data_IF_292760005331
#
_entry.id   IF_292760005331
#
_cell.length_a   1.000
_cell.length_b   1.000
_cell.length_c   1.000
_cell.angle_alpha   90.00
_cell.angle_beta   90.00
_cell.angle_gamma   90.00
#
_symmetry.space_group_name_H-M   'P 1'
#
loop_
_entity.id
_entity.type
_entity.pdbx_description
1 polymer ?
#
# COMPACT_ATOMS: atom_id res chain seq x y z
N UNK A 1 -63.65 -9.24 35.72
CA UNK A 1 -63.02 -10.03 34.50
C UNK A 1 -61.43 -9.65 34.47
N UNK A 2 -60.96 -10.85 35.04
CA UNK A 2 -59.44 -10.80 34.85
C UNK A 2 -58.94 -11.10 33.73
N UNK A 3 -57.82 -10.11 32.85
CA UNK A 3 -57.44 -10.24 32.14
C UNK A 3 -55.81 -10.68 31.76
N UNK A 4 -55.73 -12.02 31.80
CA UNK A 4 -54.18 -12.42 31.72
C UNK A 4 -53.16 -11.90 30.34
N UNK A 5 -52.52 -11.57 31.03
CA UNK A 5 -51.20 -11.02 30.33
C UNK A 5 -49.76 -12.27 30.09
N UNK A 6 -49.87 -12.69 28.95
CA UNK A 6 -48.97 -13.90 28.46
C UNK A 6 -47.93 -13.00 27.79
N UNK A 7 -46.55 -13.06 28.77
CA UNK A 7 -45.43 -12.65 28.30
C UNK A 7 -44.70 -13.75 27.49
N UNK A 8 -45.15 -13.46 26.15
CA UNK A 8 -43.94 -13.54 24.97
C UNK A 8 -42.35 -13.17 25.14
N UNK A 9 -41.33 -14.02 25.64
CA UNK A 9 -40.21 -14.06 25.61
C UNK A 9 -39.71 -13.82 23.59
N UNK A 10 -39.91 -12.91 23.21
CA UNK A 10 -38.51 -12.44 21.60
C UNK A 10 -37.52 -12.93 22.17
N UNK A 11 -36.67 -13.93 22.07
CA UNK A 11 -35.26 -14.26 21.96
C UNK A 11 -34.70 -13.50 20.92
N UNK A 12 -34.30 -12.20 20.82
CA UNK A 12 -33.55 -11.80 19.86
C UNK A 12 -32.00 -12.57 19.54
N UNK A 13 -32.16 -13.51 18.23
CA UNK A 13 -30.48 -13.74 18.12
C UNK A 13 -30.38 -12.74 17.21
N UNK A 14 -29.42 -12.04 17.67
CA UNK A 14 -28.71 -11.15 16.89
C UNK A 14 -27.30 -12.18 16.28
N UNK A 15 -27.67 -12.46 14.89
CA UNK A 15 -27.30 -13.48 14.34
C UNK A 15 -25.80 -12.18 13.26
N UNK A 16 -24.61 -11.44 14.40
CA UNK A 16 -23.71 -11.37 13.47
C UNK A 16 -23.12 -12.19 12.56
N UNK A 17 -23.53 -11.34 11.51
CA UNK A 17 -23.03 -11.66 10.00
C UNK A 17 -21.53 -10.86 10.32
N UNK A 18 -20.54 -11.47 10.62
CA UNK A 18 -18.91 -10.96 10.69
C UNK A 18 -19.09 -11.12 8.94
N UNK A 19 -19.71 -10.76 8.23
CA UNK A 19 -18.93 -10.67 6.76
C UNK A 19 -17.49 -10.22 6.58
N UNK A 20 -16.41 -11.18 7.09
CA UNK A 20 -15.35 -11.40 6.99
C UNK A 20 -15.28 -11.17 5.10
N UNK A 21 -14.73 -10.31 4.69
CA UNK A 21 -14.23 -10.40 3.27
C UNK A 21 -13.11 -11.39 3.17
N UNK A 22 -13.47 -12.57 3.56
CA UNK A 22 -12.26 -13.52 2.98
C UNK A 22 -11.98 -13.52 1.56
N UNK A 23 -11.15 -12.67 0.73
CA UNK A 23 -10.25 -12.32 -0.18
C UNK A 23 -10.05 -13.98 -0.39
N UNK A 24 -10.92 -14.99 -1.12
CA UNK A 24 -10.33 -16.41 -1.79
C UNK A 24 -8.63 -15.75 -2.14
N UNK A 25 -8.04 -16.36 -1.03
CA UNK A 25 -6.14 -16.20 -1.70
C UNK A 25 -6.32 -17.52 -2.28
N UNK A 26 -6.75 -17.47 -3.62
CA UNK A 26 -6.60 -18.22 -4.70
C UNK A 26 -4.98 -18.90 -4.41
N UNK A 27 -4.82 -20.22 -4.51
CA UNK A 27 -3.94 -21.26 -4.30
C UNK A 27 -3.39 -21.06 -5.88
N UNK A 28 -4.05 -20.53 -7.01
CA UNK A 28 -2.97 -20.57 -8.17
C UNK A 28 -1.99 -19.27 -8.67
N UNK A 29 -1.45 -20.01 -9.71
CA UNK A 29 -0.71 -19.20 -10.39
C UNK A 29 -1.16 -17.77 -11.06
N UNK A 30 -0.33 -16.47 -11.57
CA UNK A 30 -1.37 -15.32 -12.11
C UNK A 30 -0.88 -15.64 -13.91
N UNK A 31 0.21 -16.55 -14.17
CA UNK A 31 0.46 -17.01 -15.53
C UNK A 31 0.15 -18.82 -15.54
N UNK A 32 0.11 -19.20 -16.89
CA UNK A 32 0.45 -20.43 -16.54
C UNK A 32 1.90 -21.14 -16.69
N UNK A 33 1.70 -21.91 -15.97
CA UNK A 33 3.45 -22.37 -15.66
C UNK A 33 4.26 -22.39 -16.60
N UNK A 34 4.02 -23.04 -17.68
CA UNK A 34 4.14 -23.78 -18.86
C UNK A 34 4.87 -22.86 -19.92
N UNK A 35 4.05 -21.71 -19.56
CA UNK A 35 4.62 -19.95 -20.47
C UNK A 35 5.44 -19.04 -20.10
N UNK A 36 5.62 -19.78 -18.67
CA UNK A 36 6.54 -18.89 -17.52
C UNK A 36 7.92 -18.45 -18.37
N UNK A 37 8.62 -17.27 -18.76
CA UNK A 37 9.43 -17.48 -19.24
C UNK A 37 10.64 -17.06 -18.09
N UNK A 38 11.71 -17.01 -18.17
CA UNK A 38 12.50 -16.69 -16.46
C UNK A 38 13.04 -15.61 -16.97
N UNK A 39 13.06 -14.70 -15.87
CA UNK A 39 13.25 -13.61 -15.75
C UNK A 39 15.03 -13.34 -15.01
N UNK A 40 15.64 -12.63 -15.40
CA UNK A 40 16.79 -12.34 -14.99
C UNK A 40 16.73 -11.06 -14.59
N UNK A 41 17.05 -10.28 -12.70
CA UNK A 41 16.80 -9.12 -13.01
C UNK A 41 18.14 -8.21 -13.53
N UNK A 42 18.19 -6.78 -13.82
CA UNK A 42 19.64 -6.29 -14.32
C UNK A 42 20.45 -6.25 -12.87
N UNK A 43 21.55 -5.80 -12.57
CA UNK A 43 22.19 -5.11 -11.24
C UNK A 43 21.43 -3.73 -11.01
N UNK A 44 21.38 -2.95 -11.73
CA UNK A 44 19.87 -1.64 -11.26
C UNK A 44 18.88 -2.24 -10.79
N UNK A 45 18.43 -2.86 -11.08
CA UNK A 45 17.15 -3.80 -10.82
C UNK A 45 17.21 -4.28 -9.06
N UNK A 46 18.27 -5.13 -8.95
CA UNK A 46 18.70 -5.91 -7.62
C UNK A 46 19.18 -4.55 -6.95
N UNK A 47 19.92 -3.58 -6.98
CA UNK A 47 20.11 -2.28 -6.17
C UNK A 47 19.46 -1.61 -5.54
N UNK A 48 17.89 -1.50 -7.08
CA UNK A 48 16.90 -1.18 -6.82
C UNK A 48 15.46 -1.68 -5.57
N UNK A 49 15.95 -2.72 -5.54
CA UNK A 49 15.21 -3.69 -4.72
C UNK A 49 15.99 -3.81 -2.78
N UNK A 50 17.62 -3.50 -2.89
CA UNK A 50 17.77 -3.70 -1.66
C UNK A 50 17.53 -2.15 -1.16
N UNK A 51 17.33 -0.85 -1.83
CA UNK A 51 17.15 0.24 -1.35
C UNK A 51 15.68 0.18 -1.56
N UNK A 52 15.06 -0.13 -1.82
CA UNK A 52 13.66 -0.45 -1.40
C UNK A 52 12.72 -0.97 -0.35
N UNK A 53 14.12 -2.10 0.42
CA UNK A 53 14.25 -2.73 1.27
C UNK A 53 14.61 -1.76 2.39
N UNK A 54 15.49 -1.13 2.32
CA UNK A 54 15.99 -0.26 3.43
C UNK A 54 14.41 0.95 3.98
N UNK A 55 14.09 1.27 2.44
CA UNK A 55 13.38 2.77 2.84
C UNK A 55 12.25 2.18 3.57
N UNK A 56 11.85 0.68 4.07
CA UNK A 56 10.51 0.62 4.80
C UNK A 56 9.27 1.66 5.05
N UNK A 57 9.08 2.79 4.61
CA UNK A 57 8.52 3.41 5.10
C UNK A 57 7.79 4.70 3.80
N UNK A 58 6.29 4.34 3.06
CA UNK A 58 6.07 5.11 1.82
C UNK A 58 4.70 5.43 2.25
N UNK A 59 4.01 6.35 1.45
CA UNK A 59 2.78 7.14 1.11
C UNK A 59 2.48 6.93 -0.35
N UNK A 60 0.71 6.10 0.24
CA UNK A 60 0.19 5.60 -1.26
C UNK A 60 -0.95 6.91 -1.32
N UNK A 61 -1.27 7.34 -2.50
CA UNK A 61 -2.24 8.25 -2.75
C UNK A 61 -3.46 7.72 -3.57
N UNK A 62 -4.78 7.34 -3.54
CA UNK A 62 -5.75 7.42 -4.18
C UNK A 62 -6.22 8.51 -4.40
N UNK A 63 -6.34 9.30 -5.48
CA UNK A 63 -6.85 10.31 -6.11
C UNK A 63 -7.49 10.57 -7.41
N UNK A 64 -8.86 10.45 -7.16
CA UNK A 64 -9.11 10.62 -8.94
C UNK A 64 -10.76 11.41 -9.05
N UNK A 65 -11.64 11.26 -10.12
CA UNK A 65 -12.82 11.85 -9.76
C UNK A 65 -13.76 11.22 -8.75
N UNK A 66 -13.47 9.74 -8.14
CA UNK A 66 -13.94 9.25 -6.97
C UNK A 66 -14.18 10.65 -6.09
N UNK A 67 -13.17 11.11 -5.84
CA UNK A 67 -12.94 11.93 -4.50
C UNK A 67 -14.41 13.05 -4.56
N UNK A 68 -14.58 13.16 -5.51
CA UNK A 68 -15.90 14.14 -5.58
C UNK A 68 -17.06 13.73 -4.88
N UNK A 69 -17.17 12.18 -5.24
CA UNK A 69 -18.61 11.51 -4.61
C UNK A 69 -18.26 11.42 -2.89
N UNK A 70 -16.79 11.75 -2.76
CA UNK A 70 -16.25 11.31 -0.66
C UNK A 70 -16.92 9.74 -0.31
N UNK A 71 -17.37 8.87 -1.34
CA UNK A 71 -17.90 7.45 -0.93
C UNK A 71 -18.88 7.19 -0.65
N UNK A 72 -19.71 8.44 -0.32
CA UNK A 72 -21.21 8.27 -0.23
C UNK A 72 -21.78 7.06 -0.65
N UNK A 73 -22.30 5.96 0.26
CA UNK A 73 -22.91 4.90 0.15
C UNK A 73 -22.10 3.46 -0.19
N UNK A 74 -20.91 4.23 -0.85
CA UNK A 74 -20.03 2.64 -1.14
C UNK A 74 -19.58 1.99 -0.05
N UNK A 75 -19.73 0.72 0.00
CA UNK A 75 -19.53 -0.02 1.42
C UNK A 75 -17.93 -0.37 0.71
N UNK A 76 -17.16 -0.28 0.04
CA UNK A 76 -15.82 -0.84 -0.37
C UNK A 76 -14.96 0.47 -0.61
N UNK A 77 -15.33 1.83 -0.52
CA UNK A 77 -14.57 2.73 -0.71
C UNK A 77 -14.90 3.62 -1.71
N UNK A 78 -14.19 4.82 -1.84
CA UNK A 78 -14.80 6.05 -2.51
C UNK A 78 -14.38 5.68 -3.82
N UNK A 79 -13.56 4.66 -4.38
CA UNK A 79 -12.54 4.49 -5.74
C UNK A 79 -13.50 3.07 -5.93
N UNK A 80 -14.14 2.96 -5.61
CA UNK A 80 -15.06 1.86 -5.89
C UNK A 80 -16.57 2.49 -6.53
N UNK A 81 -17.17 3.81 -6.12
CA UNK A 81 -18.32 3.98 -5.53
C UNK A 81 -18.95 3.89 -6.98
N UNK A 82 -18.26 3.95 -8.63
CA UNK A 82 -18.69 4.16 -10.01
C UNK A 82 -19.53 2.63 -9.29
N UNK A 83 -19.07 1.47 -9.69
CA UNK A 83 -19.45 -0.17 -9.80
C UNK A 83 -20.08 -0.57 -8.63
N UNK A 84 -20.17 0.22 -7.08
CA UNK A 84 -20.85 0.00 -6.05
C UNK A 84 -21.96 0.42 -5.87
N UNK A 85 -22.56 1.97 -6.84
CA UNK A 85 -23.44 2.80 -6.73
C UNK A 85 -23.93 2.02 -8.27
N UNK A 86 -23.73 1.22 -9.03
CA UNK A 86 -23.93 1.46 -10.36
C UNK A 86 -24.06 2.24 -11.36
N UNK A 87 -23.21 3.69 -10.97
CA UNK A 87 -23.37 4.64 -11.50
C UNK A 87 -22.45 4.29 -13.42
N UNK A 88 -23.53 4.51 -14.42
CA UNK A 88 -23.03 4.45 -15.84
C UNK A 88 -22.11 5.10 -16.60
N UNK A 89 -20.78 4.82 -17.26
CA UNK A 89 -20.17 5.21 -17.74
C UNK A 89 -20.12 6.90 -18.59
N UNK A 90 -21.58 6.91 -18.99
CA UNK A 90 -21.78 8.18 -19.09
C UNK A 90 -21.84 9.31 -17.89
N UNK A 91 -22.44 8.97 -16.97
CA UNK A 91 -22.73 9.95 -15.89
C UNK A 91 -21.98 10.04 -15.14
N UNK A 92 -20.70 9.29 -15.04
CA UNK A 92 -19.83 9.08 -14.55
C UNK A 92 -18.51 10.17 -15.33
N UNK A 93 -18.41 10.20 -16.20
CA UNK A 93 -16.78 10.81 -17.16
C UNK A 93 -17.84 12.39 -17.35
N UNK A 94 -18.95 12.36 -16.58
CA UNK A 94 -19.39 14.20 -16.53
C UNK A 94 -18.83 14.72 -15.21
N UNK A 95 -18.31 13.99 -13.98
CA UNK A 95 -17.55 14.21 -13.15
C UNK A 95 -15.99 14.95 -13.35
N UNK A 96 -16.04 14.64 -14.56
CA UNK A 96 -14.87 15.53 -15.34
C UNK A 96 -14.73 17.23 -15.39
N UNK A 97 -16.00 17.13 -15.68
CA UNK A 97 -16.73 18.63 -15.82
C UNK A 97 -16.51 19.51 -14.66
N UNK A 98 -16.38 18.52 -13.59
CA UNK A 98 -16.79 19.43 -12.07
C UNK A 98 -15.32 19.53 -11.78
N UNK A 99 -14.26 18.44 -11.78
CA UNK A 99 -13.06 17.89 -11.28
C UNK A 99 -12.15 19.80 -11.74
N UNK A 100 -11.77 19.86 -10.37
CA UNK A 100 -11.04 20.86 -10.30
C UNK A 100 -9.97 21.38 -9.33
N UNK A 101 -8.98 20.83 -8.82
CA UNK A 101 -8.17 20.77 -7.62
C UNK A 101 -7.27 21.98 -7.95
N UNK A 102 -7.83 23.06 -7.70
CA UNK A 102 -6.88 24.06 -7.17
C UNK A 102 -6.33 24.35 -6.35
N UNK A 103 -6.72 23.89 -4.94
CA UNK A 103 -5.77 23.99 -3.93
C UNK A 103 -4.52 22.24 -3.80
N UNK A 104 -4.35 22.07 -4.86
CA UNK A 104 -3.34 21.27 -5.30
C UNK A 104 -1.93 21.97 -5.33
N UNK A 105 -1.13 21.22 -4.31
CA UNK A 105 0.13 21.61 -3.97
C UNK A 105 1.58 21.12 -4.23
N UNK A 106 1.87 20.32 -4.76
CA UNK A 106 3.34 19.29 -4.67
C UNK A 106 4.18 19.42 -3.77
N UNK A 107 4.75 20.78 -3.24
CA UNK A 107 6.08 21.13 -2.84
C UNK A 107 5.44 20.58 -1.50
N UNK A 108 3.76 21.20 -0.77
CA UNK A 108 3.79 20.68 0.69
C UNK A 108 3.19 19.56 1.00
N UNK A 109 2.52 18.70 0.03
CA UNK A 109 2.28 17.23 -0.44
C UNK A 109 3.54 16.75 0.24
N UNK A 110 4.45 16.70 -0.71
CA UNK A 110 6.21 16.28 -1.09
C UNK A 110 7.20 16.71 0.61
N UNK A 111 6.68 17.94 1.21
CA UNK A 111 7.22 18.00 2.36
C UNK A 111 6.26 17.32 3.71
N UNK A 112 5.37 17.31 3.50
CA UNK A 112 4.43 16.62 4.59
C UNK A 112 4.66 15.41 4.80
N UNK A 113 5.10 14.58 3.28
CA UNK A 113 5.55 12.78 3.16
C UNK A 113 6.93 12.85 3.67
N UNK A 114 7.89 13.74 3.21
CA UNK A 114 9.30 13.98 3.95
C UNK A 114 9.43 13.82 5.35
N UNK A 115 8.80 14.74 6.06
CA UNK A 115 8.27 15.26 7.00
C UNK A 115 7.68 14.01 8.18
N UNK A 116 6.82 13.34 7.51
CA UNK A 116 6.26 11.99 8.12
C UNK A 116 7.74 10.66 8.29
N UNK A 117 8.41 10.92 7.31
CA UNK A 117 9.78 10.30 7.39
C UNK A 117 9.71 9.21 5.72
N UNK A 118 8.79 9.36 5.24
CA UNK A 118 8.30 8.35 3.78
C UNK A 118 9.88 8.99 2.84
N UNK A 119 10.31 8.11 2.38
CA UNK A 119 11.33 7.49 1.69
C UNK A 119 10.58 7.27 0.09
N UNK A 120 9.57 7.21 0.16
CA UNK A 120 8.82 6.83 -1.47
C UNK A 120 7.68 7.42 -1.80
N UNK A 121 6.81 7.51 -2.44
CA UNK A 121 5.15 7.82 -2.83
C UNK A 121 4.88 7.09 -3.83
N UNK A 122 3.18 6.09 -3.83
CA UNK A 122 2.77 5.68 -4.77
C UNK A 122 1.81 6.49 -5.22
N UNK A 123 1.23 6.93 -6.22
CA UNK A 123 0.25 7.79 -6.81
C UNK A 123 -0.92 6.89 -7.84
N UNK A 124 -1.83 6.58 -7.66
CA UNK A 124 -3.07 6.04 -9.22
C UNK A 124 -2.66 7.26 -10.03
N UNK A 125 -1.86 6.63 -11.28
CA UNK A 125 -2.08 7.17 -12.67
C UNK A 125 -3.21 7.38 -13.19
N UNK A 126 -3.96 6.04 -12.80
CA UNK A 126 -4.86 5.76 -13.43
C UNK A 126 -5.97 4.67 -12.47
N UNK A 127 -7.53 4.76 -12.01
CA UNK A 127 -7.71 3.87 -11.29
C UNK A 127 -8.46 2.84 -11.82
N UNK A 128 -9.74 1.91 -11.56
CA UNK A 128 -10.71 1.47 -12.63
C UNK A 128 -11.59 1.98 -13.43
N UNK A 129 -11.72 3.22 -12.87
CA UNK A 129 -12.64 4.39 -13.83
C UNK A 129 -12.04 4.69 -15.08
N UNK A 130 -10.80 4.47 -15.18
CA UNK A 130 -10.26 4.85 -16.30
C UNK A 130 -9.77 6.29 -16.60
N UNK A 131 -10.26 7.25 -15.83
CA UNK A 131 -9.40 8.34 -15.38
C UNK A 131 -8.05 8.53 -15.17
N UNK A 132 -6.99 8.80 -16.48
CA UNK A 132 -5.18 9.26 -16.04
C UNK A 132 -5.62 10.45 -15.13
N UNK A 133 -4.98 10.25 -14.30
CA UNK A 133 -4.16 11.99 -13.64
C UNK A 133 -3.01 12.57 -13.78
N UNK A 134 -3.02 11.95 -15.23
CA UNK A 134 -2.02 13.24 -15.84
C UNK A 134 -2.04 12.88 -17.62
N UNK A 135 -1.29 14.45 -18.12
CA UNK A 135 -1.51 14.24 -19.82
C UNK A 135 -1.48 13.02 -20.64
N UNK A 136 -2.25 12.18 -20.72
CA UNK A 136 -2.07 11.08 -21.45
C UNK A 136 -2.48 11.31 -22.72
N UNK A 137 -1.48 10.99 -23.94
CA UNK A 137 -1.97 11.36 -25.44
C UNK A 137 -2.57 9.70 -26.17
N UNK A 138 -2.89 9.42 -25.44
CA UNK A 138 -2.87 8.09 -25.90
C UNK A 138 -4.75 8.11 -25.45
N UNK A 139 -5.34 8.74 -24.36
CA UNK A 139 -6.40 8.94 -23.63
C UNK A 139 -6.98 10.19 -23.64
N UNK A 140 -8.49 11.07 -24.04
CA UNK A 140 -8.49 12.29 -23.85
C UNK A 140 -9.70 12.34 -22.55
N UNK A 141 -9.78 10.70 -21.99
CA UNK A 141 -9.96 10.51 -20.23
C UNK A 141 -9.29 11.14 -19.33
N UNK A 142 -8.71 12.40 -19.56
CA UNK A 142 -7.68 12.16 -18.38
C UNK A 142 -7.80 14.04 -17.78
N UNK A 143 -7.14 14.29 -16.74
CA UNK A 143 -7.23 15.86 -15.79
C UNK A 143 -6.65 17.16 -16.84
N UNK A 144 -6.15 16.84 -18.01
CA UNK A 144 -6.10 17.57 -19.07
C UNK A 144 -7.02 18.18 -19.86
N UNK A 145 -7.40 17.23 -20.59
CA UNK A 145 -8.43 17.23 -21.54
C UNK A 145 -9.38 17.29 -20.91
N UNK A 146 -10.13 15.97 -20.33
CA UNK A 146 -11.30 16.65 -19.59
C UNK A 146 -11.98 17.52 -18.48
N UNK A 147 -10.80 17.94 -17.92
CA UNK A 147 -11.51 18.70 -17.16
C UNK A 147 -11.21 20.59 -16.89
N UNK A 148 -11.92 21.09 -15.99
CA UNK A 148 -11.51 22.81 -15.79
C UNK A 148 -9.84 22.94 -15.44
N UNK A 149 -9.59 21.97 -14.56
CA UNK A 149 -8.15 22.18 -14.06
C UNK A 149 -7.25 22.45 -14.85
N UNK A 150 -7.00 21.90 -16.33
CA UNK A 150 -5.89 21.78 -17.73
C UNK A 150 -4.84 21.81 -17.13
N UNK A 151 -3.94 21.16 -15.93
CA UNK A 151 -2.56 20.93 -15.31
C UNK A 151 -2.51 19.76 -15.50
N UNK A 152 -0.98 19.04 -15.15
CA UNK A 152 -0.90 17.91 -14.93
C UNK A 152 -0.43 17.58 -13.52
N UNK A 153 -1.14 17.41 -12.49
CA UNK A 153 -0.64 17.60 -11.37
C UNK A 153 0.58 16.39 -10.68
N UNK A 154 0.49 15.07 -11.36
CA UNK A 154 1.59 14.33 -11.50
C UNK A 154 2.78 14.88 -12.34
N UNK A 155 2.62 15.32 -13.08
CA UNK A 155 4.26 16.29 -13.51
C UNK A 155 4.59 17.08 -12.68
N UNK A 156 3.62 17.71 -12.06
CA UNK A 156 4.04 18.89 -10.26
C UNK A 156 4.84 17.81 -9.73
N UNK A 157 3.96 16.70 -8.96
CA UNK A 157 4.15 15.58 -8.12
C UNK A 157 5.63 14.78 -7.96
N UNK A 158 6.03 14.60 -9.61
CA UNK A 158 7.42 14.15 -10.09
C UNK A 158 8.36 15.06 -9.60
N UNK A 159 8.74 16.08 -10.03
CA UNK A 159 9.39 17.26 -9.91
C UNK A 159 9.93 17.67 -8.52
N UNK A 160 8.55 17.99 -7.20
CA UNK A 160 9.03 17.89 -6.11
C UNK A 160 9.10 16.75 -5.77
N UNK A 161 8.71 15.37 -6.07
CA UNK A 161 9.22 14.26 -5.11
C UNK A 161 10.76 13.79 -5.57
N UNK A 162 11.39 14.33 -6.71
CA UNK A 162 12.83 14.11 -6.95
C UNK A 162 13.75 14.78 -6.55
N UNK A 163 12.81 16.67 -6.33
CA UNK A 163 13.63 17.36 -6.21
C UNK A 163 14.31 17.35 -4.14
N UNK A 164 13.09 16.62 -3.94
CA UNK A 164 13.13 16.45 -2.14
C UNK A 164 13.27 14.97 -2.08
N UNK A 165 13.98 13.98 -2.78
CA UNK A 165 14.81 12.81 -2.56
C UNK A 165 13.81 11.86 -2.62
N UNK A 166 12.47 11.68 -2.56
CA UNK A 166 11.42 10.99 -2.74
C UNK A 166 11.68 10.15 -3.71
N UNK A 167 11.58 8.83 -3.69
CA UNK A 167 11.40 8.12 -5.00
C UNK A 167 9.64 7.97 -5.43
N UNK A 168 9.36 8.38 -6.68
CA UNK A 168 8.07 8.37 -7.04
C UNK A 168 7.53 6.95 -7.43
N UNK A 169 6.70 6.33 -7.58
CA UNK A 169 5.70 5.05 -8.31
C UNK A 169 4.16 5.78 -8.23
N UNK A 170 4.26 4.79 -9.67
CA UNK A 170 3.02 4.94 -10.04
C UNK A 170 1.98 3.40 -9.58
N UNK A 171 0.94 3.62 -9.37
CA UNK A 171 -0.28 2.79 -9.16
C UNK A 171 -0.99 2.83 -10.70
N UNK A 172 -1.32 1.98 -10.99
CA UNK A 172 -1.50 1.68 -12.44
C UNK A 172 -3.11 0.62 -12.71
N UNK A 173 -4.27 0.74 -12.84
CA UNK A 173 -5.30 -0.42 -13.05
C UNK A 173 -5.15 -1.23 -14.11
N UNK A 174 -4.78 -2.28 -13.98
CA UNK A 174 -4.78 -3.30 -15.28
C UNK A 174 -6.27 -3.53 -15.68
N UNK A 175 -7.28 -2.93 -14.51
CA UNK A 175 -8.91 -3.28 -14.95
C UNK A 175 -9.29 -1.90 -15.50
N UNK A 176 -10.70 -1.52 -16.06
CA UNK A 176 -10.98 -0.65 -16.97
C UNK A 176 -12.24 -0.28 -17.03
N UNK A 177 -13.02 0.40 -16.30
CA UNK A 177 -14.65 0.68 -16.23
C UNK A 177 -14.94 1.49 -17.95
N UNK A 178 -13.70 1.99 -18.17
CA UNK A 178 -14.37 3.13 -18.96
C UNK A 178 -13.84 2.65 -20.63
N UNK A 179 -12.59 1.99 -20.91
CA UNK A 179 -11.73 1.57 -22.43
C UNK A 179 -13.00 1.09 -23.03
N UNK A 180 -13.20 1.08 -24.15
CA UNK A 180 -14.06 -0.28 -25.28
C UNK A 180 -13.78 -1.36 -25.31
N UNK A 181 -12.35 -1.10 -25.63
CA UNK A 181 -11.18 -2.55 -25.43
C UNK A 181 -11.42 -3.56 -24.68
N UNK A 182 -11.41 -3.12 -23.47
CA UNK A 182 -11.88 -3.94 -22.37
C UNK A 182 -12.68 -4.48 -21.95
N UNK A 183 -12.80 -5.59 -22.81
CA UNK A 183 -13.60 -6.93 -23.42
C UNK A 183 -13.24 -8.26 -23.66
N UNK A 184 -13.78 -9.20 -22.85
CA UNK A 184 -15.33 -9.03 -22.62
C UNK A 184 -14.92 -8.61 -21.33
N UNK A 185 -15.55 -8.44 -20.35
CA UNK A 185 -16.07 -7.94 -19.11
C UNK A 185 -15.82 -9.19 -18.01
N UNK A 186 -14.58 -8.81 -16.99
CA UNK A 186 -14.57 -9.98 -16.00
C UNK A 186 -15.53 -9.83 -15.02
N UNK A 187 -14.98 -9.36 -13.62
CA UNK A 187 -16.13 -9.38 -12.67
C UNK A 187 -17.14 -8.41 -12.14
N UNK A 188 -16.42 -7.04 -13.13
CA UNK A 188 -17.28 -5.97 -12.92
C UNK A 188 -17.28 -4.95 -13.86
N UNK A 189 -17.75 -3.84 -13.72
CA UNK A 189 -17.87 -3.09 -14.89
C UNK A 189 -19.56 -3.15 -15.77
N UNK A 190 -19.92 -4.11 -15.27
CA UNK A 190 -21.04 -4.76 -15.92
C UNK A 190 -22.48 -3.55 -16.24
N UNK A 191 -21.81 -2.45 -15.27
CA UNK A 191 -23.19 -0.92 -15.10
C UNK A 191 -22.56 -0.25 -15.55
N UNK A 192 -21.50 -0.13 -16.90
CA UNK A 192 -20.97 0.88 -17.42
C UNK A 192 -21.61 1.79 -18.46
N UNK A 193 -22.52 0.75 -19.04
CA UNK A 193 -23.22 0.72 -20.68
C UNK A 193 -22.30 1.16 -21.41
N UNK A 194 -21.31 0.37 -21.66
CA UNK A 194 -20.29 -0.19 -22.48
C UNK A 194 -20.73 -1.08 -23.92
N UNK A 195 -20.51 -0.69 -24.98
CA UNK A 195 -20.58 -1.66 -25.72
C UNK A 195 -20.28 -2.73 -25.73
N UNK A 196 -21.17 -4.07 -26.17
CA UNK A 196 -20.51 -5.55 -25.61
C UNK A 196 -19.61 -6.49 -26.26
N UNK A 197 -18.72 -5.31 -26.51
CA UNK A 197 -17.72 -5.49 -28.09
C UNK A 197 -16.40 -5.01 -27.54
N UNK A 198 -15.23 -5.49 -28.18
CA UNK A 198 -13.93 -4.76 -27.94
C UNK A 198 -13.11 -6.17 -28.55
N UNK A 199 -12.09 -5.55 -28.27
CA UNK A 199 -10.41 -6.01 -29.16
C UNK A 199 -9.43 -5.94 -27.56
N UNK A 200 -9.21 -7.34 -27.44
CA UNK A 200 -8.69 -7.57 -26.21
C UNK A 200 -6.88 -7.23 -26.25
N UNK A 201 -6.60 -7.12 -27.40
CA UNK A 201 -5.28 -6.96 -27.90
C UNK A 201 -5.29 -5.55 -28.01
N UNK A 202 -5.97 -4.63 -28.34
CA UNK A 202 -6.00 -3.10 -28.39
C UNK A 202 -5.82 -2.85 -26.99
N UNK A 203 -6.64 -3.34 -26.11
CA UNK A 203 -6.65 -2.59 -24.71
C UNK A 203 -5.25 -3.08 -24.02
N UNK A 204 -4.41 -4.14 -24.55
CA UNK A 204 -3.42 -4.46 -24.32
C UNK A 204 -2.33 -3.53 -24.51
N UNK A 205 -2.30 -2.88 -26.09
CA UNK A 205 -1.64 -2.20 -26.52
C UNK A 205 -1.74 -0.45 -25.70
N UNK A 206 -3.12 -0.11 -25.34
CA UNK A 206 -3.45 0.97 -24.89
C UNK A 206 -2.82 1.25 -23.37
N UNK A 207 -2.63 0.12 -23.22
CA UNK A 207 -2.20 -0.21 -21.25
C UNK A 207 -0.44 -0.19 -21.65
N UNK A 208 0.37 -0.97 -22.44
CA UNK A 208 1.61 -0.67 -23.08
C UNK A 208 1.51 1.16 -23.50
N UNK A 209 1.08 1.66 -23.90
CA UNK A 209 0.92 3.03 -24.50
C UNK A 209 1.24 3.97 -22.99
N UNK A 210 0.30 4.10 -22.85
CA UNK A 210 0.17 4.55 -20.55
C UNK A 210 1.38 4.39 -19.93
N UNK A 211 1.80 3.05 -20.40
CA UNK A 211 2.95 2.51 -19.41
C UNK A 211 3.75 3.45 -19.93
N UNK A 212 4.24 3.52 -20.99
CA UNK A 212 5.48 4.33 -21.48
C UNK A 212 5.77 5.64 -21.61
N UNK A 213 4.13 5.99 -21.65
CA UNK A 213 4.16 7.77 -21.19
C UNK A 213 4.65 7.88 -19.92
N UNK A 214 4.06 7.29 -18.71
CA UNK A 214 4.72 7.29 -17.90
C UNK A 214 5.85 7.17 -17.13
N UNK A 215 6.83 6.33 -18.05
CA UNK A 215 7.96 5.59 -17.71
C UNK A 215 8.93 6.37 -18.57
N UNK A 216 8.67 7.13 -19.71
CA UNK A 216 9.01 8.50 -20.39
C UNK A 216 8.98 9.81 -19.89
N UNK A 217 7.89 10.50 -19.07
CA UNK A 217 7.83 11.94 -19.18
C UNK A 217 8.02 12.61 -17.72
N UNK A 218 8.65 11.55 -17.12
CA UNK A 218 8.44 11.58 -15.18
C UNK A 218 9.71 11.65 -14.69
N UNK A 219 10.61 11.48 -15.77
CA UNK A 219 11.65 10.80 -14.91
C UNK A 219 12.01 9.72 -14.43
N UNK A 220 12.94 9.44 -13.46
CA UNK A 220 13.07 7.66 -12.87
C UNK A 220 12.26 8.10 -11.84
N UNK A 221 11.34 6.56 -12.28
CA UNK A 221 10.43 5.84 -11.41
C UNK A 221 10.76 5.08 -10.91
N UNK A 222 10.42 4.91 -9.54
CA UNK A 222 10.85 3.81 -8.25
C UNK A 222 10.12 2.51 -8.59
N UNK A 223 8.66 2.49 -8.86
CA UNK A 223 8.39 1.53 -9.53
C UNK A 223 6.67 1.63 -10.37
N UNK A 224 6.45 0.24 -10.69
CA UNK A 224 4.85 0.45 -11.31
C UNK A 224 3.97 -0.59 -9.88
N UNK A 225 3.34 0.20 -9.58
CA UNK A 225 2.30 -1.11 -8.77
C UNK A 225 0.55 -0.90 -9.26
N UNK A 226 1.04 -2.28 -10.02
CA UNK A 226 -0.20 -3.09 -10.64
C UNK A 226 -1.38 -3.37 -9.82
N UNK A 227 -3.13 -3.59 -10.31
CA UNK A 227 -3.42 -3.91 -9.51
C UNK A 227 -4.87 -3.99 -10.56
N UNK A 228 -5.99 -4.87 -10.29
CA UNK A 228 -7.46 -5.14 -11.03
C UNK A 228 -6.94 -6.00 -12.20
N UNK A 229 -5.84 -6.80 -12.19
CA UNK A 229 -5.58 -8.44 -13.12
C UNK A 229 -6.69 -9.35 -12.22
N UNK A 230 -7.51 -9.34 -11.13
CA UNK A 230 -7.77 -10.34 -10.52
C UNK A 230 -9.67 -9.92 -10.63
N UNK A 231 -9.57 -9.09 -12.06
CA UNK A 231 -11.08 -9.14 -12.73
C UNK A 231 -11.46 -10.18 -13.45
N UNK A 232 -10.05 -10.50 -14.36
CA UNK A 232 -10.22 -11.31 -15.17
C UNK A 232 -9.90 -13.05 -14.73
N UNK A 233 -10.01 -13.11 -13.44
CA UNK A 233 -9.95 -14.61 -12.63
C UNK A 233 -10.41 -15.53 -13.24
N UNK A 234 -11.53 -15.32 -13.25
CA UNK A 234 -12.78 -16.28 -14.04
C UNK A 234 -12.97 -16.31 -15.04
N UNK A 235 -12.67 -15.76 -16.05
CA UNK A 235 -13.09 -15.51 -17.03
C UNK A 235 -11.73 -16.17 -18.56
N UNK A 236 -12.07 -16.37 -19.36
CA UNK A 236 -10.90 -16.57 -20.48
C UNK A 236 -9.82 -16.06 -20.88
N UNK A 237 -9.70 -14.95 -20.35
CA UNK A 237 -8.58 -14.01 -20.54
C UNK A 237 -8.09 -14.19 -19.26
N UNK A 238 -7.64 -14.65 -18.06
CA UNK A 238 -6.89 -14.88 -17.34
C UNK A 238 -5.66 -14.90 -17.30
N UNK A 239 -5.12 -15.86 -18.35
CA UNK A 239 -3.68 -15.91 -18.75
C UNK A 239 -3.56 -14.98 -20.21
N UNK A 240 -4.44 -14.19 -20.72
CA UNK A 240 -3.71 -13.11 -21.59
C UNK A 240 -3.69 -11.69 -21.31
N UNK A 241 -3.34 -11.46 -20.25
CA UNK A 241 -2.83 -10.16 -19.74
C UNK A 241 -1.29 -10.25 -20.13
N UNK A 242 -0.62 -10.74 -21.06
CA UNK A 242 1.00 -10.85 -21.58
C UNK A 242 1.62 -10.31 -20.41
N UNK A 243 1.55 -10.45 -19.03
CA UNK A 243 2.21 -9.84 -17.73
C UNK A 243 3.68 -9.67 -18.39
N UNK A 244 4.32 -11.00 -18.45
CA UNK A 244 6.16 -10.59 -18.84
C UNK A 244 6.27 -10.11 -19.97
N UNK A 245 5.36 -9.51 -21.19
CA UNK A 245 5.77 -8.83 -21.93
C UNK A 245 6.02 -7.48 -21.61
N UNK A 246 4.60 -6.97 -21.02
CA UNK A 246 4.57 -5.57 -20.25
C UNK A 246 5.85 -5.41 -19.15
N UNK A 247 5.95 -6.23 -18.29
CA UNK A 247 7.08 -6.56 -17.25
C UNK A 247 8.63 -6.05 -18.55
N UNK A 248 8.68 -6.95 -19.31
CA UNK A 248 9.92 -6.80 -20.09
C UNK A 248 10.00 -5.09 -20.48
N UNK A 249 8.94 -4.98 -20.83
CA UNK A 249 9.23 -3.16 -21.76
C UNK A 249 9.16 -2.49 -20.36
N UNK A 250 9.13 -2.92 -19.53
CA UNK A 250 9.00 -1.71 -18.46
C UNK A 250 10.27 -1.72 -18.24
N UNK A 251 11.17 -3.23 -18.03
CA UNK A 251 12.29 -3.13 -17.24
C UNK A 251 13.23 -2.61 -18.61
N UNK A 252 12.91 -2.72 -20.09
CA UNK A 252 14.23 -2.19 -20.45
C UNK A 252 13.60 -0.38 -21.00
N UNK A 253 12.78 0.17 -20.88
CA UNK A 253 12.71 1.24 -20.91
C UNK A 253 13.12 2.02 -19.16
N UNK A 254 13.56 1.42 -18.18
CA UNK A 254 13.94 1.94 -17.06
C UNK A 254 14.27 0.61 -16.40
N UNK A 255 15.34 -0.01 -16.47
CA UNK A 255 16.13 -0.94 -15.50
C UNK A 255 15.89 -1.16 -14.11
N UNK A 256 15.89 -0.27 -13.13
CA UNK A 256 15.81 0.12 -12.18
C UNK A 256 14.17 0.30 -11.17
N UNK A 257 13.62 0.68 -12.42
CA UNK A 257 11.65 0.49 -11.86
C UNK A 257 11.76 -0.70 -11.41
N UNK A 258 10.93 -0.78 -10.46
CA UNK A 258 10.48 -1.53 -9.52
C UNK A 258 8.52 -2.38 -9.93
N UNK A 259 8.29 -3.12 -10.13
CA UNK A 259 7.27 -4.00 -10.35
C UNK A 259 6.77 -4.98 -9.49
N UNK A 260 5.18 -4.68 -8.78
CA UNK A 260 4.61 -5.09 -8.25
C UNK A 260 3.47 -5.39 -9.12
N UNK A 261 2.50 -6.36 -8.10
CA UNK A 261 1.10 -6.59 -8.66
C UNK A 261 0.19 -7.54 -7.83
N UNK A 262 -1.06 -6.84 -7.96
CA UNK A 262 -1.61 -6.86 -6.70
C UNK A 262 -2.77 -7.88 -6.88
N UNK A 263 -1.98 -9.01 -7.31
CA UNK A 263 -3.22 -10.17 -7.99
C UNK A 263 -3.47 -10.81 -6.82
N UNK A 264 -3.15 -11.30 -5.72
CA UNK A 264 -3.29 -12.14 -4.59
C UNK A 264 -2.57 -13.85 -4.92
N UNK A 265 -1.49 -13.99 -5.93
CA UNK A 265 -0.91 -14.98 -6.18
C UNK A 265 0.13 -15.07 -5.97
N UNK A 266 0.83 -16.38 -6.21
CA UNK A 266 2.62 -16.17 -6.37
C UNK A 266 2.87 -15.10 -7.24
N UNK A 267 4.56 -14.96 -6.84
CA UNK A 267 4.70 -14.05 -8.01
C UNK A 267 5.22 -14.06 -9.18
N UNK A 268 5.06 -13.27 -10.40
CA UNK A 268 5.48 -13.65 -12.08
C UNK A 268 6.74 -13.68 -11.63
N UNK A 269 7.44 -14.14 -12.88
CA UNK A 269 8.89 -13.60 -13.43
C UNK A 269 8.76 -12.07 -13.77
N UNK A 270 9.44 -11.21 -13.54
CA UNK A 270 9.53 -10.02 -14.13
C UNK A 270 9.09 -9.00 -12.89
N UNK A 271 8.25 -9.80 -11.75
CA UNK A 271 8.29 -9.02 -10.34
C UNK A 271 9.08 -8.74 -9.89
N UNK A 272 9.14 -7.89 -8.51
CA UNK A 272 10.51 -7.27 -7.95
C UNK A 272 10.51 -7.38 -6.52
N UNK A 273 9.08 -7.29 -5.98
CA UNK A 273 8.41 -7.36 -4.27
C UNK A 273 7.28 -7.81 -4.59
N UNK A 274 6.85 -8.41 -3.39
CA UNK A 274 5.58 -8.52 -3.22
C UNK A 274 4.40 -7.62 -2.40
N UNK A 275 3.29 -7.82 -2.69
CA UNK A 275 2.17 -6.77 -2.42
C UNK A 275 1.38 -7.32 -1.41
N UNK A 276 1.29 -6.86 -0.11
CA UNK A 276 0.15 -7.87 0.77
C UNK A 276 -1.00 -6.10 1.23
N UNK A 277 -2.25 -6.54 1.58
CA UNK A 277 -3.10 -5.24 1.11
C UNK A 277 -3.99 -5.59 2.10
N UNK A 278 -4.00 -4.58 2.97
CA UNK A 278 -4.75 -4.49 4.87
C UNK A 278 -4.18 -5.53 5.74
N UNK A 279 -3.01 -6.77 5.23
CA UNK A 279 -2.73 -7.28 6.43
C UNK A 279 -1.28 -7.45 6.20
N UNK A 280 -0.59 -7.66 7.29
CA UNK A 280 0.56 -8.04 7.78
C UNK A 280 0.95 -9.50 6.72
N UNK A 281 2.53 -9.82 6.12
CA UNK A 281 3.14 -10.44 5.15
C UNK A 281 3.00 -12.35 6.47
N UNK A 282 1.77 -12.73 6.45
CA UNK A 282 2.07 -13.64 7.95
C UNK A 282 1.74 -14.86 7.25
N UNK A 283 1.09 -14.88 6.05
CA UNK A 283 0.74 -16.38 5.53
C UNK A 283 2.10 -16.92 4.82
N UNK A 284 3.42 -17.84 5.36
CA UNK A 284 4.25 -18.80 4.60
C UNK A 284 3.86 -19.05 3.55
N UNK A 285 2.81 -20.15 2.88
CA UNK A 285 2.44 -20.56 1.70
C UNK A 285 3.01 -19.50 1.03
N UNK A 286 2.80 -18.12 0.69
CA UNK A 286 2.44 -17.31 -0.36
C UNK A 286 3.66 -16.38 -0.22
N UNK A 287 4.80 -16.67 1.16
CA UNK A 287 6.20 -15.73 1.15
C UNK A 287 7.22 -16.33 0.08
N UNK A 288 7.48 -15.77 -0.83
CA UNK A 288 8.65 -16.02 -2.13
C UNK A 288 9.93 -15.04 -0.77
N UNK A 289 11.79 -14.86 -2.11
CA UNK A 289 12.62 -14.43 -1.70
C UNK A 289 12.57 -12.69 -2.12
N UNK A 290 11.44 -12.52 -2.92
CA UNK A 290 11.05 -11.07 -3.10
C UNK A 290 11.19 -10.17 -1.94
N UNK A 291 11.28 -9.04 -1.76
CA UNK A 291 11.16 -7.80 -0.91
C UNK A 291 9.68 -7.58 -0.57
N UNK A 292 9.11 -7.45 0.36
CA UNK A 292 7.77 -7.48 1.24
C UNK A 292 7.03 -5.72 0.78
N UNK A 293 6.02 -5.45 0.43
CA UNK A 293 5.09 -4.39 1.04
C UNK A 293 3.70 -4.44 1.23
N UNK A 294 3.71 -4.22 2.53
CA UNK A 294 2.42 -4.29 3.51
C UNK A 294 1.41 -2.87 3.10
N UNK A 295 0.16 -2.93 2.35
CA UNK A 295 -0.31 -1.29 2.00
C UNK A 295 -1.68 -1.23 2.90
N UNK A 296 -1.99 -0.28 3.38
CA UNK A 296 -2.55 0.08 4.32
C UNK A 296 -4.00 1.38 4.52
N UNK A 297 -4.75 1.36 4.61
CA UNK A 297 -5.77 2.92 5.04
C UNK A 297 -5.42 3.24 6.22
N UNK A 298 -5.87 4.90 6.11
CA UNK A 298 -5.47 5.14 7.82
C UNK A 298 -7.02 4.80 8.38
N UNK A 299 -8.28 5.01 7.43
CA UNK A 299 -9.97 5.17 7.79
C UNK A 299 -10.16 3.19 7.21
N UNK A 300 -11.38 3.71 6.50
CA UNK A 300 -11.62 2.48 5.98
C UNK A 300 -11.81 2.72 3.98
N UNK A 301 -11.23 3.36 3.62
CA UNK A 301 -11.51 3.97 2.59
C UNK A 301 -9.89 4.45 1.63
N UNK A 302 -9.62 3.54 0.58
CA UNK A 302 -8.50 4.02 -0.09
C UNK A 302 -9.06 5.37 -0.36
N UNK A 303 -10.07 5.76 -1.32
CA UNK A 303 -10.28 7.08 -1.52
C UNK A 303 -10.57 8.16 -0.68
N UNK A 304 -10.93 9.34 -0.67
CA UNK A 304 -11.24 10.26 0.48
C UNK A 304 -13.05 10.07 0.68
N UNK A 305 -13.25 9.61 2.12
CA UNK A 305 -14.49 9.97 2.12
C UNK A 305 -15.10 10.94 3.24
N UNK A 306 -16.05 11.05 3.15
CA UNK A 306 -16.72 11.90 3.78
C UNK A 306 -17.48 11.44 4.61
N UNK A 307 -17.50 10.34 5.11
CA UNK A 307 -18.65 9.20 5.70
C UNK A 307 -18.05 8.41 6.48
N UNK A 308 -16.60 8.00 6.37
CA UNK A 308 -15.58 7.02 7.12
C UNK A 308 -14.88 7.99 8.21
N UNK A 309 -15.18 8.05 9.38
CA UNK A 309 -14.52 9.04 10.53
C UNK A 309 -13.72 7.86 11.33
N UNK A 310 -13.66 6.10 10.99
CA UNK A 310 -13.01 5.53 11.86
C UNK A 310 -11.65 5.62 11.39
N UNK A 311 -10.63 6.32 11.51
CA UNK A 311 -9.87 6.77 11.62
C UNK A 311 -8.57 5.58 12.45
N UNK A 312 -7.53 5.32 12.01
CA UNK A 312 -6.85 4.38 13.15
C UNK A 312 -5.94 5.27 13.84
N UNK A 313 -5.75 4.61 15.23
CA UNK A 313 -4.93 5.71 15.97
C UNK A 313 -3.32 6.05 15.35
N UNK A 314 -2.45 6.78 15.79
CA UNK A 314 -1.40 7.12 15.22
C UNK A 314 -0.42 5.53 15.52
N UNK A 315 -0.65 5.32 17.34
CA UNK A 315 -0.02 4.36 18.03
C UNK A 315 -0.60 2.90 16.94
N UNK A 316 -1.69 2.71 16.46
CA UNK A 316 -2.21 1.82 15.90
C UNK A 316 -0.81 1.69 14.39
N UNK A 317 -1.03 2.84 13.65
CA UNK A 317 -0.20 3.33 12.45
C UNK A 317 1.31 2.66 12.60
N UNK A 318 2.02 3.69 13.74
CA UNK A 318 3.19 3.07 13.90
C UNK A 318 3.49 1.59 14.55
N UNK A 319 2.73 0.61 15.40
CA UNK A 319 2.50 -0.41 15.78
C UNK A 319 2.98 -1.37 14.60
N UNK A 320 1.78 -1.03 13.59
CA UNK A 320 1.69 -1.53 12.21
C UNK A 320 2.97 -1.29 11.39
N UNK A 321 3.49 -0.32 11.46
CA UNK A 321 4.91 -0.12 10.56
C UNK A 321 5.86 -0.96 11.12
N UNK A 322 5.99 -0.79 12.17
CA UNK A 322 7.28 -1.93 13.50
C UNK A 322 6.68 -2.67 13.04
N UNK A 323 5.63 -3.35 13.13
CA UNK A 323 4.91 -5.21 12.92
C UNK A 323 5.61 -5.66 11.36
N UNK A 324 5.42 -4.66 10.13
CA UNK A 324 5.77 -4.58 8.69
C UNK A 324 7.36 -5.06 9.13
N UNK A 325 8.26 -4.05 9.57
CA UNK A 325 9.48 -4.34 9.46
C UNK A 325 10.29 -5.72 10.02
N UNK A 326 9.81 -5.65 10.96
CA UNK A 326 9.83 -6.82 12.08
C UNK A 326 9.71 -8.46 11.16
N UNK A 327 9.03 -8.42 9.88
CA UNK A 327 8.42 -9.39 9.10
C UNK A 327 9.42 -8.92 7.23
N UNK A 328 10.04 -8.18 7.85
CA UNK A 328 10.98 -8.01 6.42
C UNK A 328 10.28 -6.80 5.29
N UNK A 329 9.52 -6.35 5.81
CA UNK A 329 8.41 -5.35 5.23
C UNK A 329 7.79 -3.79 5.48
N UNK A 330 8.31 -3.46 3.44
CA UNK A 330 7.92 -2.00 3.81
C UNK A 330 6.39 -1.95 3.89
N UNK A 331 5.94 -0.72 5.11
CA UNK A 331 4.61 -0.38 5.09
C UNK A 331 4.37 1.16 4.14
N UNK A 332 3.35 0.74 3.10
CA UNK A 332 3.09 1.66 2.53
C UNK A 332 1.27 2.65 2.98
N UNK A 333 1.33 3.43 3.99
CA UNK A 333 0.52 3.73 4.42
C UNK A 333 -0.36 4.87 3.34
N UNK A 334 -1.72 4.68 2.90
CA UNK A 334 -2.47 5.45 2.26
C UNK A 334 -3.24 6.43 2.75
N UNK A 335 -3.32 7.63 1.91
CA UNK A 335 -4.64 8.97 2.39
C UNK A 335 -4.86 9.15 0.92
N UNK A 336 -6.34 9.79 1.15
CA UNK A 336 -7.28 9.59 -0.36
C UNK A 336 -7.26 11.35 -0.22
N UNK A 337 -6.61 12.23 -0.85
CA UNK A 337 -7.18 14.04 -1.08
C UNK A 337 -8.26 13.88 -1.72
N UNK A 338 -8.57 14.88 -0.82
CA UNK A 338 -9.47 15.58 -1.56
C UNK A 338 -10.03 16.40 -2.24
N UNK A 339 -11.33 16.24 -3.03
CA UNK A 339 -11.64 16.49 -4.56
C UNK A 339 -10.82 17.85 -5.02
N UNK A 340 -10.57 18.73 -3.90
CA UNK A 340 -10.07 20.00 -4.05
C UNK A 340 -8.74 20.36 -4.02
N UNK A 341 -8.02 18.90 -4.10
CA UNK A 341 -6.36 18.74 -4.06
C UNK A 341 -6.15 19.16 -2.65
N UNK A 342 -6.75 19.34 -1.42
CA UNK A 342 -5.92 19.53 0.09
C UNK A 342 -5.85 17.42 0.21
N UNK A 343 -4.80 17.40 1.13
CA UNK A 343 -5.04 16.18 2.44
C UNK A 343 -5.52 16.83 3.62
N UNK A 344 -6.50 15.83 4.08
CA UNK A 344 -7.26 15.95 5.14
C UNK A 344 -6.74 16.48 6.11
N UNK A 345 -7.11 17.02 7.04
CA UNK A 345 -6.41 17.58 8.50
C UNK A 345 -5.55 16.54 9.43
N UNK A 346 -6.68 15.49 9.47
CA UNK A 346 -6.56 14.68 10.51
C UNK A 346 -5.18 13.54 9.82
N UNK A 347 -5.59 13.32 8.36
CA UNK A 347 -4.27 12.29 8.13
C UNK A 347 -2.83 13.88 7.88
N UNK A 348 -2.76 15.17 7.63
CA UNK A 348 -1.57 15.99 8.00
C UNK A 348 -1.07 15.52 9.47
N UNK A 349 -1.82 15.79 10.56
CA UNK A 349 -1.63 15.36 11.85
C UNK A 349 -1.14 14.18 12.22
N UNK A 350 -1.84 12.66 11.50
CA UNK A 350 -0.93 11.67 11.86
C UNK A 350 0.20 11.90 11.36
N UNK A 351 0.77 11.83 10.18
CA UNK A 351 1.93 12.50 9.31
C UNK A 351 3.05 12.50 10.34
N UNK A 352 2.66 13.96 10.48
CA UNK A 352 3.50 14.57 11.84
C UNK A 352 3.70 13.70 12.30
N UNK A 353 2.94 12.97 13.37
CA UNK A 353 2.97 12.14 14.70
C UNK A 353 4.01 11.11 14.29
N UNK A 354 3.78 10.66 13.18
CA UNK A 354 4.53 9.30 12.63
C UNK A 354 6.17 9.87 12.63
N UNK A 355 6.36 11.19 11.92
CA UNK A 355 7.15 11.52 11.50
C UNK A 355 8.34 12.12 13.18
N UNK A 356 7.35 12.36 13.77
CA UNK A 356 8.05 12.52 15.24
C UNK A 356 8.23 11.27 15.99
N UNK A 357 7.88 10.55 15.89
CA UNK A 357 8.33 9.18 16.28
C UNK A 357 9.57 8.85 15.35
N UNK A 358 9.28 8.14 14.56
CA UNK A 358 10.66 8.13 13.26
C UNK A 358 11.71 8.68 13.67
N UNK A 359 11.52 9.99 13.87
CA UNK A 359 12.94 11.41 14.36
C UNK A 359 13.85 10.40 15.52
N UNK A 360 13.19 9.93 16.42
CA UNK A 360 13.65 9.17 17.59
C UNK A 360 14.12 8.17 16.92
N UNK A 361 13.18 6.97 16.58
CA UNK A 361 13.38 5.55 16.51
C UNK A 361 13.71 5.11 14.99
N UNK A 362 13.81 6.34 13.96
CA UNK A 362 14.20 5.55 12.38
C UNK A 362 15.31 5.00 12.05
N UNK A 363 16.69 4.49 13.24
CA UNK A 363 17.33 3.73 13.18
C UNK A 363 17.48 2.50 13.08
N UNK A 364 16.20 1.93 14.06
CA UNK A 364 15.77 0.90 14.36
C UNK A 364 14.86 0.57 13.07
N UNK A 365 14.24 1.08 12.16
CA UNK A 365 13.78 1.14 11.07
C UNK A 365 14.08 1.28 9.55
N UNK A 366 14.62 2.22 9.21
CA UNK A 366 15.07 2.23 7.94
C UNK A 366 16.87 1.46 8.28
N UNK A 367 17.29 0.55 7.06
CA UNK A 367 18.55 0.38 6.81
C UNK A 367 18.59 -0.98 7.38
N UNK A 368 17.05 -1.94 7.59
CA UNK A 368 17.58 -2.52 8.77
C UNK A 368 16.47 -4.11 7.89
N UNK A 369 16.80 -5.14 8.51
CA UNK A 369 16.15 -6.37 7.89
C UNK A 369 15.44 -6.87 8.97
N UNK A 370 14.03 -7.52 9.31
CA UNK A 370 13.54 -8.61 9.77
C UNK A 370 14.27 -9.23 10.79
N UNK A 371 13.85 -9.55 12.26
CA UNK A 371 14.94 -10.90 12.89
C UNK A 371 16.02 -9.97 13.17
N UNK A 372 16.62 -11.17 14.15
CA UNK A 372 16.49 -12.43 14.04
C UNK A 372 15.31 -12.92 14.73
N UNK A 373 14.89 -12.62 15.61
CA UNK A 373 13.92 -13.02 16.55
C UNK A 373 12.60 -12.96 15.88
N UNK A 374 11.62 -14.42 15.58
CA UNK A 374 10.46 -14.31 14.75
C UNK A 374 9.51 -13.74 15.81
N UNK A 375 8.35 -12.88 14.87
CA UNK A 375 7.57 -12.35 16.01
C UNK A 375 6.77 -13.29 17.09
N UNK A 376 6.88 -12.44 18.00
CA UNK A 376 6.23 -13.00 19.36
C UNK A 376 4.74 -11.87 19.98
N UNK A 377 4.14 -12.78 20.26
CA UNK A 377 3.29 -11.73 21.50
C UNK A 377 3.66 -10.95 21.82
N UNK A 378 4.88 -9.99 22.51
CA UNK A 378 5.44 -8.95 23.06
C UNK A 378 6.03 -8.33 21.76
N UNK A 379 6.03 -8.84 20.77
CA UNK A 379 6.58 -7.78 19.72
C UNK A 379 7.28 -8.36 18.57
N UNK A 380 8.13 -7.33 17.80
CA UNK A 380 9.24 -7.85 16.54
C UNK A 380 10.62 -7.75 16.84
N UNK A 381 11.40 -7.62 16.20
CA UNK A 381 12.79 -7.67 16.32
C UNK A 381 13.33 -6.81 14.68
N UNK A 382 14.14 -6.51 14.65
CA UNK A 382 14.83 -6.12 13.33
C UNK A 382 16.14 -5.54 13.56
N UNK A 383 17.33 -5.80 12.48
CA UNK A 383 18.24 -5.68 12.60
C UNK A 383 19.44 -5.23 11.82
N UNK A 384 20.58 -4.49 11.95
CA UNK A 384 21.52 -4.49 10.98
C UNK A 384 23.06 -5.06 11.46
N UNK A 385 24.19 -4.88 10.76
CA UNK A 385 25.10 -5.50 10.60
C UNK A 385 25.64 -5.01 12.07
N UNK A 386 25.29 -4.30 13.08
CA UNK A 386 25.82 -3.53 14.41
C UNK A 386 24.88 -3.81 15.72
N UNK A 387 23.33 -4.08 15.33
CA UNK A 387 22.42 -3.92 16.31
C UNK A 387 21.45 -4.74 15.88
N UNK A 388 20.87 -5.28 16.52
CA UNK A 388 19.38 -6.00 17.09
C UNK A 388 18.38 -5.10 17.54
N UNK A 389 17.52 -4.56 17.19
CA UNK A 389 16.24 -3.76 17.67
C UNK A 389 15.16 -4.57 18.25
N UNK A 390 14.69 -4.51 19.96
CA UNK A 390 13.63 -5.44 20.18
C UNK A 390 12.70 -4.16 20.15
N UNK A 391 11.32 -4.29 19.19
CA UNK A 391 10.39 -3.98 19.63
C UNK A 391 8.92 -4.23 20.15
N UNK A 392 9.06 -3.77 21.48
CA UNK A 392 8.05 -4.33 22.18
C UNK A 392 6.52 -3.64 22.07
N UNK A 393 5.74 -4.25 21.92
CA UNK A 393 4.48 -3.73 21.42
C UNK A 393 3.58 -3.77 22.46
N UNK A 394 3.19 -4.94 23.21
CA UNK A 394 2.70 -5.21 24.08
C UNK A 394 3.22 -6.05 25.28
N UNK A 395 3.68 -5.76 26.70
CA UNK A 395 4.09 -6.53 27.50
C UNK A 395 4.49 -5.78 28.59
N UNK A 396 4.33 -5.95 29.66
CA UNK A 396 3.93 -5.20 31.01
C UNK A 396 4.67 -5.78 32.43
N UNK A 397 5.60 -7.18 32.12
CA UNK A 397 6.27 -7.54 33.08
C UNK A 397 7.43 -6.86 32.96
N UNK A 398 8.30 -6.47 34.22
CA UNK A 398 9.90 -5.91 34.42
C UNK A 398 10.88 -7.09 33.64
N UNK A 399 10.40 -8.06 33.25
CA UNK A 399 11.53 -8.93 32.60
C UNK A 399 11.10 -9.54 31.19
N UNK A 400 11.71 -9.32 29.98
CA UNK A 400 11.61 -10.47 28.59
C UNK A 400 12.82 -10.94 28.65
N UNK A 401 12.50 -12.31 28.46
CA UNK A 401 13.25 -13.47 27.94
C UNK A 401 13.13 -13.42 26.24
N UNK A 402 14.27 -14.03 25.61
CA UNK A 402 14.04 -14.21 24.89
C UNK A 402 15.42 -14.79 24.52
N UNK A 403 15.16 -16.11 23.22
CA UNK A 403 16.11 -16.89 22.42
C UNK A 403 16.84 -16.10 21.58
N UNK A 404 18.27 -15.61 21.70
CA UNK A 404 19.34 -14.95 21.10
C UNK A 404 20.31 -15.70 21.52
N UNK A 405 20.96 -16.12 20.56
CA UNK A 405 22.59 -16.79 20.95
C UNK A 405 23.98 -15.87 20.55
N UNK A 406 23.77 -15.02 19.67
CA UNK A 406 24.09 -13.74 19.00
C UNK A 406 24.79 -13.25 20.23
N UNK A 407 26.21 -13.17 20.72
CA UNK A 407 26.71 -12.01 21.92
C UNK A 407 26.34 -10.66 21.68
N UNK A 408 25.62 -10.62 23.16
CA UNK A 408 25.43 -8.62 23.40
C UNK A 408 26.30 -8.17 24.67
N UNK A 409 27.24 -6.88 23.41
CA UNK A 409 28.11 -5.65 24.53
C UNK A 409 27.14 -5.36 25.31
N UNK A 410 26.10 -4.28 25.12
CA UNK A 410 25.40 -3.72 25.60
C UNK A 410 23.72 -3.78 25.49
N UNK A 411 22.70 -3.38 25.97
CA UNK A 411 21.38 -3.23 25.86
C UNK A 411 21.14 -1.77 26.61
N UNK A 412 20.65 -0.76 25.47
CA UNK A 412 20.12 1.04 25.65
C UNK A 412 18.35 0.98 25.35
N UNK A 413 18.00 1.38 25.61
CA UNK A 413 16.66 2.05 25.63
C UNK A 413 17.10 3.37 24.71
N UNK A 414 16.58 2.96 23.54
CA UNK A 414 16.33 3.55 22.26
C UNK A 414 16.48 5.42 22.25
N UNK A 415 15.45 5.28 23.98
CA UNK A 415 14.65 6.85 23.52
C UNK A 415 15.12 7.45 24.53
N UNK A 416 15.61 7.32 25.55
CA UNK A 416 15.96 7.48 26.55
C UNK A 416 17.76 7.81 26.94
N UNK A 417 18.64 6.86 25.79
CA UNK A 417 20.13 6.49 25.95
C UNK A 417 20.35 5.25 27.39
N UNK A 418 19.43 5.15 27.80
CA UNK A 418 19.83 4.82 29.44
C UNK A 418 19.86 3.43 29.34
N UNK A 419 20.97 2.86 29.97
CA UNK A 419 21.75 1.01 29.55
C UNK A 419 20.10 0.42 30.46
N UNK A 420 19.96 -0.75 29.60
CA UNK A 420 18.97 -1.68 30.36
C UNK A 420 19.54 -3.02 30.77
N UNK A 421 19.92 -3.58 32.05
CA UNK A 421 20.46 -4.30 32.85
C UNK A 421 19.32 -6.25 31.65
N UNK A 422 20.70 -6.49 31.72
CA UNK A 422 20.31 -7.94 30.88
C UNK A 422 21.50 -8.97 31.43
N UNK A 423 20.77 -10.13 31.35
CA UNK A 423 21.89 -11.43 31.38
C UNK A 423 21.69 -12.34 30.48
N UNK A 424 22.69 -12.89 30.02
CA UNK A 424 23.19 -13.84 28.85
C UNK A 424 23.30 -15.13 29.52
N UNK A 425 22.69 -16.12 29.16
CA UNK A 425 22.79 -17.33 29.42
C UNK A 425 22.75 -18.58 27.97
N UNK A 426 23.27 -19.42 28.04
CA UNK A 426 22.57 -20.81 26.86
C UNK A 426 21.87 -20.30 26.17
N UNK A 427 22.04 -19.56 25.23
CA UNK A 427 21.14 -18.96 24.21
C UNK A 427 19.94 -18.26 23.86
N UNK A 428 20.08 -17.71 25.56
CA UNK A 428 18.79 -16.75 25.77
C UNK A 428 19.34 -15.69 26.30
N UNK A 429 19.08 -14.29 26.35
CA UNK A 429 18.79 -12.74 26.59
C UNK A 429 17.67 -12.62 27.56
N UNK A 430 17.90 -12.27 28.94
CA UNK A 430 16.66 -12.22 29.66
C UNK A 430 16.99 -10.58 29.74
N UNK A 431 16.38 -9.29 29.25
CA UNK A 431 16.32 -8.01 30.09
C UNK A 431 15.45 -7.61 31.18
N UNK A 432 15.80 -6.82 32.35
CA UNK A 432 15.50 -6.81 33.49
C UNK A 432 15.42 -5.21 33.89
N UNK A 433 14.49 -5.23 35.00
CA UNK A 433 13.86 -3.76 35.17
C UNK A 433 13.29 -2.89 34.01
N UNK A 434 12.47 -3.73 33.21
CA UNK A 434 12.15 -2.52 31.83
C UNK A 434 10.90 -2.00 32.76
N UNK A 435 10.76 -0.93 32.38
CA UNK A 435 9.90 0.08 32.94
C UNK A 435 8.95 0.51 31.46
N UNK A 436 7.78 0.65 31.41
CA UNK A 436 7.04 0.65 30.08
C UNK A 436 5.88 2.31 30.55
N UNK A 437 6.01 3.03 29.59
CA UNK A 437 5.47 3.86 29.54
C UNK A 437 4.22 4.05 28.72
N UNK A 438 3.12 4.30 29.15
CA UNK A 438 1.83 3.81 28.74
C UNK A 438 1.44 5.40 27.36
N UNK A 439 1.94 5.56 27.53
CA UNK A 439 1.93 7.05 26.57
C UNK A 439 2.77 6.66 25.41
N UNK A 440 4.14 5.83 25.52
CA UNK A 440 4.85 5.08 24.41
C UNK A 440 4.13 4.31 23.70
N UNK A 441 4.22 4.52 22.18
CA UNK A 441 3.57 3.81 21.17
C UNK A 441 4.43 2.55 20.90
N UNK A 442 5.58 1.99 20.98
CA UNK A 442 6.20 1.38 21.06
C UNK A 442 7.63 1.05 21.66
N UNK A 443 7.89 0.54 23.00
CA UNK A 443 9.39 0.70 23.71
C UNK A 443 10.40 -0.46 22.71
N UNK A 444 11.40 0.15 22.50
CA UNK A 444 12.42 -0.08 21.41
C UNK A 444 13.89 -0.09 22.14
N UNK A 445 14.34 -1.42 22.49
CA UNK A 445 15.98 -1.59 23.10
C UNK A 445 16.31 -1.61 21.90
N UNK A 446 17.59 -1.16 21.85
CA UNK A 446 19.08 -1.74 21.00
C UNK A 446 19.67 -2.45 22.05
N UNK A 447 20.14 -3.30 21.09
CA UNK A 447 21.00 -4.93 21.73
C UNK A 447 22.28 -4.39 20.98
N UNK A 448 23.31 -3.79 21.05
CA UNK A 448 24.81 -3.24 20.25
C UNK A 448 25.40 -4.92 20.18
N UNK A 449 25.79 -5.22 18.76
CA UNK A 449 26.54 -6.28 19.10
C UNK A 449 27.94 -6.28 19.15
N UNK A 450 29.35 -7.48 19.28
CA UNK A 450 30.01 -7.50 19.93
C UNK A 450 31.20 -7.38 18.91
#
# INVERSE_FOLDING_TARGET
MRYKVNTFNCLLIIALLIFSSVGHAGTGVAIDPDKAQAYTPAPENLKARERFQDNKFGIFLHWGLYSQLGGVGSPYGAEWIMEDLRISGPKYQRLAEFFNPTGFNAEQWVKAFKDAGAKYIVITSKHHDGFAMYDSKVSNFDIVDSTPYKKAPIKELANSAHKHGLQLFFYYSQLDWHHPDYYPWGRTGHYTKREKSGDWEKYLQFQDAQLKELLTQYGPIGGIWFDGWWDQEDSHNWDNWQLQRTYKMIHELQPATLIVNNHHRFTVPGEDYQGFEQQLPTNQERLGELPLEMAQTMNGSWGFSLTDDNYKTTKELVQTLVSAAGRNSNYLLNTGPMPNGKIQPENLKTFAEIGQWLKVFGKSIYGTRGGPISPQSWGVSTHNDESIFIHILNWQAETLSIELATPIKFATNLRTSEPVNFKQLEGAITLESLKFDNDEYVQVIELKLN
#
